data_IF_776055924029
#
_entry.id   IF_776055924029
#
_cell.length_a   1.000
_cell.length_b   1.000
_cell.length_c   1.000
_cell.angle_alpha   90.00
_cell.angle_beta   90.00
_cell.angle_gamma   90.00
#
_symmetry.space_group_name_H-M   'P 1'
#
loop_
_entity.id
_entity.type
_entity.pdbx_description
1 polymer ?
#
# COMPACT_ATOMS: atom_id res chain seq x y z
N UNK A 1 -11.46 35.61 8.33
CA UNK A 1 -11.52 34.13 8.27
C UNK A 1 -10.31 33.64 7.64
N UNK A 2 -9.30 33.14 8.46
CA UNK A 2 -8.32 32.47 7.64
C UNK A 2 -8.70 31.08 7.40
N UNK A 3 -8.80 30.96 6.30
CA UNK A 3 -8.67 29.22 5.43
C UNK A 3 -8.05 28.12 5.50
N UNK A 4 -7.13 28.04 6.56
CA UNK A 4 -5.85 27.23 6.72
C UNK A 4 -6.15 26.27 5.77
N UNK A 5 -5.95 25.96 4.40
CA UNK A 5 -5.74 25.00 3.49
C UNK A 5 -5.03 23.40 3.99
N UNK A 6 -5.09 23.06 4.93
CA UNK A 6 -4.15 21.97 5.33
C UNK A 6 -4.17 20.40 4.40
N UNK A 7 -2.43 20.82 3.47
CA UNK A 7 -2.82 19.87 2.46
C UNK A 7 -2.97 18.59 2.40
N UNK A 8 -3.85 17.93 1.59
CA UNK A 8 -4.64 16.77 1.60
C UNK A 8 -2.96 15.71 1.55
N UNK A 9 -2.72 14.60 2.25
CA UNK A 9 -1.19 14.01 2.24
C UNK A 9 -1.76 13.53 1.01
N UNK A 10 -0.82 13.15 0.20
CA UNK A 10 -0.55 12.38 -0.91
C UNK A 10 -0.84 10.58 -0.90
N UNK A 11 -1.25 9.89 -1.73
CA UNK A 11 -0.94 8.64 -1.42
C UNK A 11 -0.14 7.73 -1.62
N UNK A 12 1.00 8.17 -1.23
CA UNK A 12 2.11 7.62 -0.97
C UNK A 12 2.65 7.66 0.04
N UNK A 13 2.71 9.23 1.21
CA UNK A 13 2.63 9.36 2.47
C UNK A 13 1.70 8.51 3.04
N UNK A 14 0.10 8.18 2.40
CA UNK A 14 -0.90 7.22 3.47
C UNK A 14 -0.12 6.09 3.11
N UNK A 15 0.44 5.52 1.84
CA UNK A 15 1.03 4.41 2.06
C UNK A 15 1.87 4.25 3.12
N UNK A 16 3.22 4.70 3.22
CA UNK A 16 4.18 4.74 3.79
C UNK A 16 3.61 4.81 5.74
N UNK A 17 2.54 5.71 5.89
CA UNK A 17 1.83 5.83 7.00
C UNK A 17 1.04 4.11 7.47
N UNK A 18 0.44 3.40 6.64
CA UNK A 18 -0.49 2.79 6.53
C UNK A 18 0.68 1.23 7.22
N UNK A 19 1.53 1.24 6.49
CA UNK A 19 3.02 0.37 6.91
C UNK A 19 3.43 0.90 8.25
N UNK A 20 3.44 1.91 8.53
CA UNK A 20 4.31 2.47 9.54
C UNK A 20 3.26 1.29 10.82
N UNK A 21 1.77 1.74 10.58
CA UNK A 21 0.77 1.34 11.51
C UNK A 21 0.21 0.29 11.71
N UNK A 22 0.36 -0.68 10.24
CA UNK A 22 -0.28 -1.98 10.26
C UNK A 22 0.29 -2.95 8.98
N UNK A 23 1.60 -2.40 9.43
CA UNK A 23 2.73 -3.22 8.21
C UNK A 23 2.81 -4.69 8.92
N UNK A 24 2.85 -4.61 9.94
CA UNK A 24 3.00 -6.52 10.71
C UNK A 24 1.68 -7.32 10.53
N UNK A 25 0.55 -6.70 9.88
CA UNK A 25 -0.57 -7.28 9.56
C UNK A 25 -0.62 -7.58 8.05
N UNK A 26 -0.05 -7.05 7.37
CA UNK A 26 0.25 -7.15 6.00
C UNK A 26 0.92 -8.71 5.12
N UNK A 27 -0.16 -9.83 4.79
CA UNK A 27 0.14 -11.08 4.63
C UNK A 27 0.42 -11.01 2.94
N UNK A 28 1.55 -11.69 2.92
CA UNK A 28 1.57 -12.56 1.44
C UNK A 28 0.45 -13.79 1.54
N UNK A 29 -0.26 -13.79 0.03
CA UNK A 29 -0.90 -15.10 0.05
C UNK A 29 -0.12 -15.88 -0.99
N UNK A 30 0.09 -15.89 -2.31
CA UNK A 30 0.77 -16.91 -3.31
C UNK A 30 0.65 -15.79 -4.94
N UNK A 31 1.72 -16.14 -5.43
CA UNK A 31 1.54 -15.09 -7.06
C UNK A 31 2.43 -13.81 -6.80
N UNK A 32 3.05 -13.43 -5.52
CA UNK A 32 3.21 -11.84 -5.37
C UNK A 32 2.04 -11.08 -4.98
N UNK A 33 1.23 -11.80 -4.73
CA UNK A 33 -0.48 -10.94 -4.18
C UNK A 33 0.02 -10.83 -2.49
N UNK A 34 -0.35 -9.72 -1.95
CA UNK A 34 -0.28 -9.06 -0.95
C UNK A 34 -1.69 -8.84 0.32
N UNK A 35 -2.32 -9.42 1.03
CA UNK A 35 -3.45 -9.01 1.74
C UNK A 35 -3.14 -7.71 2.77
N UNK A 36 -3.68 -6.76 2.65
CA UNK A 36 -3.37 -5.36 3.06
C UNK A 36 -4.85 -4.76 3.61
N UNK A 37 -4.33 -4.41 5.28
CA UNK A 37 -5.72 -3.45 5.66
C UNK A 37 -5.90 -2.57 5.24
N UNK A 38 -7.26 -1.99 5.46
CA UNK A 38 -7.49 -0.80 5.61
C UNK A 38 -6.76 -0.15 6.85
N UNK A 39 -7.27 1.70 6.59
CA UNK A 39 -6.56 2.18 7.65
C UNK A 39 -7.51 2.39 8.97
N UNK A 40 -8.90 1.74 8.95
CA UNK A 40 -9.57 1.51 10.08
C UNK A 40 -9.66 0.38 10.28
N UNK A 41 -8.71 -0.86 9.59
CA UNK A 41 -8.71 -2.36 10.08
C UNK A 41 -9.79 -3.30 9.67
N UNK A 42 -10.95 -2.91 9.13
CA UNK A 42 -12.63 -3.09 9.15
C UNK A 42 -12.81 -3.74 8.18
N UNK A 43 -11.64 -3.72 7.11
CA UNK A 43 -11.57 -4.28 5.14
C UNK A 43 -10.34 -4.47 5.17
N UNK A 44 -9.84 -5.28 4.32
CA UNK A 44 -8.51 -5.62 3.64
C UNK A 44 -8.77 -5.95 1.71
N UNK A 45 -7.87 -5.56 1.41
CA UNK A 45 -7.50 -5.67 0.05
C UNK A 45 -6.53 -6.21 -0.25
N UNK A 46 -6.43 -7.05 -1.55
CA UNK A 46 -6.01 -7.51 -2.71
C UNK A 46 -5.11 -6.67 -3.09
N UNK A 47 -3.77 -6.92 -3.20
CA UNK A 47 -2.63 -6.45 -3.68
C UNK A 47 -1.78 -7.10 -4.57
N UNK A 48 -1.57 -7.03 -6.01
CA UNK A 48 -0.64 -7.77 -6.97
C UNK A 48 0.13 -6.92 -7.07
N UNK A 49 1.49 -7.36 -6.89
CA UNK A 49 2.61 -6.18 -7.46
C UNK A 49 3.67 -7.81 -8.27
N UNK A 50 2.69 -7.99 -9.28
CA UNK A 50 3.38 -8.49 -10.56
C UNK A 50 3.86 -7.33 -11.60
N UNK A 51 3.69 -8.25 -12.50
CA UNK A 51 3.59 -7.14 -14.55
C UNK A 51 2.92 -6.11 -14.24
N UNK A 52 1.78 -6.36 -13.62
CA UNK A 52 0.72 -5.36 -14.44
C UNK A 52 0.09 -5.18 -12.22
N UNK A 53 0.64 -4.29 -11.77
CA UNK A 53 0.44 -3.81 -10.23
C UNK A 53 -1.17 -3.35 -10.15
N UNK A 54 -2.15 -4.14 -9.62
CA UNK A 54 -3.16 -3.91 -9.13
C UNK A 54 -3.68 -4.43 -7.75
N UNK A 55 -5.05 -3.26 -7.38
CA UNK A 55 -5.50 -3.45 -6.11
C UNK A 55 -6.81 -3.21 -6.27
N UNK A 56 -7.46 -4.20 -5.68
CA UNK A 56 -9.19 -4.51 -5.02
C UNK A 56 -9.74 -3.42 -4.48
N UNK A 57 -9.10 -2.37 -3.70
CA UNK A 57 -9.56 -1.02 -3.26
C UNK A 57 -10.21 -0.30 -4.36
N UNK A 58 -11.51 0.47 -3.69
CA UNK A 58 -11.88 1.46 -4.53
C UNK A 58 -10.75 2.33 -5.10
N UNK A 59 -10.30 3.11 -4.26
CA UNK A 59 -9.12 4.25 -4.46
C UNK A 59 -8.02 4.24 -5.86
N UNK A 60 -7.93 2.34 -6.08
CA UNK A 60 -7.08 2.26 -7.13
C UNK A 60 -7.65 2.85 -8.66
N UNK A 61 -9.00 2.46 -8.85
CA UNK A 61 -9.16 3.41 -10.41
C UNK A 61 -8.87 4.72 -10.17
N UNK A 62 -9.13 5.24 -8.80
CA UNK A 62 -9.21 6.86 -9.25
C UNK A 62 -7.53 7.63 -9.58
N UNK A 63 -6.87 6.57 -8.27
CA UNK A 63 -5.29 6.61 -8.63
C UNK A 63 -4.95 6.44 -9.85
N UNK A 64 -5.29 5.55 -10.54
CA UNK A 64 -4.75 4.90 -11.98
C UNK A 64 -5.26 5.72 -13.28
N UNK A 65 -6.48 6.48 -12.97
CA UNK A 65 -6.94 7.92 -13.64
C UNK A 65 -5.64 8.62 -13.81
N UNK A 66 -4.88 9.38 -12.90
CA UNK A 66 -4.24 10.30 -12.45
C UNK A 66 -2.35 9.61 -12.74
N UNK A 67 -1.95 8.15 -13.23
CA UNK A 67 -1.21 7.85 -13.10
C UNK A 67 -0.61 7.55 -11.77
N UNK A 68 -1.28 7.44 -10.93
CA UNK A 68 -0.72 6.97 -9.48
C UNK A 68 -1.09 5.77 -9.15
N UNK A 69 -0.54 5.41 -7.95
CA UNK A 69 -0.60 4.47 -7.02
C UNK A 69 -1.85 4.01 -5.95
N UNK A 70 -2.57 3.28 -5.20
CA UNK A 70 -3.16 3.79 -4.09
C UNK A 70 -2.36 3.21 -2.90
N UNK A 71 -2.77 3.82 -1.46
CA UNK A 71 -2.08 4.00 -0.73
C UNK A 71 -1.49 2.27 -0.03
N UNK A 72 -2.48 1.00 -0.86
CA UNK A 72 -1.85 -0.42 -0.50
C UNK A 72 -1.33 -0.47 -1.28
N UNK A 73 -1.14 -0.30 -2.78
CA UNK A 73 0.17 -0.72 -3.15
C UNK A 73 1.04 -0.23 -2.27
N UNK A 74 1.63 1.16 -2.25
CA UNK A 74 2.74 1.27 -1.25
C UNK A 74 2.68 0.97 -0.36
N UNK A 75 2.59 0.32 0.86
CA UNK A 75 2.07 -0.51 1.92
C UNK A 75 2.95 -2.00 1.43
N UNK A 76 1.99 -2.17 0.44
CA UNK A 76 2.69 -3.96 0.46
C UNK A 76 3.95 -4.07 -0.56
N UNK A 77 4.24 -2.77 -1.07
CA UNK A 77 5.84 -2.55 -1.64
C UNK A 77 6.71 -2.60 -0.92
N UNK A 78 6.65 -1.89 0.66
CA UNK A 78 7.22 -1.11 1.68
C UNK A 78 7.51 -2.73 2.12
N UNK A 79 6.68 -3.72 2.19
CA UNK A 79 6.51 -4.99 2.63
C UNK A 79 7.55 -6.19 1.94
N UNK A 80 7.34 -6.05 0.80
CA UNK A 80 7.89 -6.50 -0.21
C UNK A 80 9.53 -6.01 -0.31
N UNK A 81 9.57 -4.88 -0.69
CA UNK A 81 10.96 -4.68 -0.64
C UNK A 81 11.83 -4.95 0.86
N UNK A 82 11.31 -5.11 2.17
CA UNK A 82 11.51 -5.40 2.90
C UNK A 82 12.20 -6.75 2.96
N UNK A 83 11.23 -7.92 2.57
CA UNK A 83 11.50 -9.17 2.95
C UNK A 83 12.45 -9.46 1.48
N UNK A 84 12.23 -8.92 0.71
CA UNK A 84 13.24 -9.36 -0.30
C UNK A 84 14.87 -8.86 0.51
N UNK A 85 15.02 -7.73 1.28
CA UNK A 85 16.13 -7.69 1.77
C UNK A 85 17.15 -8.43 2.69
N UNK A 86 15.49 -9.11 3.47
CA UNK A 86 15.97 -9.99 4.75
C UNK A 86 16.49 -11.25 3.59
N UNK A 87 15.68 -11.17 2.99
CA UNK A 87 16.50 -12.88 2.09
C UNK A 87 17.63 -12.78 1.60
N UNK A 88 18.04 -11.63 1.00
CA UNK A 88 18.99 -11.04 0.47
C UNK A 88 20.56 -11.60 0.99
N UNK A 89 20.23 -11.09 3.18
CA UNK A 89 21.21 -10.91 4.22
C UNK A 89 21.51 -12.45 4.89
N UNK A 90 20.28 -13.51 4.39
CA UNK A 90 20.18 -14.47 4.82
C UNK A 90 21.01 -15.41 3.80
N UNK A 91 21.33 -15.33 2.68
CA UNK A 91 21.73 -16.06 1.65
C UNK A 91 23.40 -15.67 1.79
#
# INVERSE_FOLDING_TARGET
>A
MDTTTVPKSTRLERGVRLYRERGAEITRTTGGTYRVPSCSGEASYHVYLGEVTTCSCPDSRRAKDVGEYCKHVHAAAIVAAKRRAARRRAS
#
